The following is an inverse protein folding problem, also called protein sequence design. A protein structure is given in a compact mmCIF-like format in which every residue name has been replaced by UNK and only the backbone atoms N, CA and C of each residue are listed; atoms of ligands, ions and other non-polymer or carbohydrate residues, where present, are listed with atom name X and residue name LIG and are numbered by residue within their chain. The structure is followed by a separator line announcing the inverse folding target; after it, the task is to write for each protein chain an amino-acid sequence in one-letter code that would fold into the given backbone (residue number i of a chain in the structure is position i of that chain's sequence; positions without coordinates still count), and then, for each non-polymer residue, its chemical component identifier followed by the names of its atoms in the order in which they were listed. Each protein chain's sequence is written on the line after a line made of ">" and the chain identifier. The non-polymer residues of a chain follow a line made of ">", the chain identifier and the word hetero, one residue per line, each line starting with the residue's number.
data_IF_353677782767
#
_entry.id   IF_353677782767
#
_cell.length_a   1.000
_cell.length_b   1.000
_cell.length_c   1.000
_cell.angle_alpha   90.00
_cell.angle_beta   90.00
_cell.angle_gamma   90.00
#
_symmetry.space_group_name_H-M   'P 1'
#
loop_
_entity.id
_entity.type
_entity.pdbx_description
1 polymer ?
#
# COMPACT_ATOMS: atom_id res chain seq x y z
N UNK A 1 16.53 1.95 20.60
CA UNK A 1 15.44 1.78 21.68
C UNK A 1 14.25 2.86 20.93
N UNK A 2 13.26 1.70 19.99
CA UNK A 2 12.50 2.90 19.51
C UNK A 2 11.30 3.37 20.62
N UNK A 3 11.94 4.72 20.68
CA UNK A 3 10.89 5.04 21.79
C UNK A 3 9.20 5.02 22.17
N UNK A 4 8.44 4.96 22.76
CA UNK A 4 6.92 4.45 23.10
C UNK A 4 6.27 6.10 23.01
N UNK A 5 6.26 6.88 21.96
CA UNK A 5 5.88 7.97 21.60
C UNK A 5 4.13 7.95 20.90
N UNK A 6 3.94 6.34 20.93
CA UNK A 6 2.64 5.81 20.18
C UNK A 6 1.14 6.53 20.52
N UNK A 7 0.68 7.41 22.02
CA UNK A 7 -0.28 7.82 22.27
C UNK A 7 -0.92 8.91 21.18
N UNK A 8 -0.42 9.43 20.78
CA UNK A 8 -0.32 10.97 20.35
C UNK A 8 0.23 11.13 18.89
N UNK A 9 0.62 9.94 18.45
CA UNK A 9 0.90 10.60 16.65
C UNK A 9 -0.26 10.01 15.81
N UNK A 10 -0.54 10.78 14.68
CA UNK A 10 -1.34 9.98 13.88
C UNK A 10 -1.01 8.56 13.41
N UNK A 11 -1.63 7.40 13.43
CA UNK A 11 -1.45 5.96 12.74
C UNK A 11 -0.46 6.07 11.35
N UNK A 12 0.32 6.05 10.87
CA UNK A 12 1.56 5.40 9.64
C UNK A 12 0.29 5.33 8.68
N UNK A 13 0.70 5.58 7.57
CA UNK A 13 0.07 5.56 6.72
C UNK A 13 0.96 4.49 6.07
N UNK A 14 0.03 2.86 5.21
CA UNK A 14 0.23 1.80 4.43
C UNK A 14 1.18 1.98 3.16
N UNK A 15 1.98 1.61 3.26
CA UNK A 15 3.28 1.50 1.77
C UNK A 15 2.87 0.62 1.11
N UNK A 16 2.09 0.66 -0.16
CA UNK A 16 2.05 -0.59 -1.25
C UNK A 16 2.85 -0.17 -2.02
N UNK A 17 3.98 -1.22 -2.33
CA UNK A 17 4.68 -1.89 -3.97
C UNK A 17 3.95 -2.16 -4.68
N UNK A 18 3.84 -1.55 -6.24
CA UNK A 18 2.74 -1.64 -7.67
C UNK A 18 3.87 -1.96 -8.13
N UNK A 19 3.58 -3.00 -9.62
CA UNK A 19 4.37 -3.29 -10.75
C UNK A 19 4.31 -2.36 -11.27
N UNK A 20 5.35 -1.94 -11.88
CA UNK A 20 5.85 -1.02 -12.80
C UNK A 20 5.88 -1.30 -14.13
N UNK A 21 4.93 -0.63 -14.96
CA UNK A 21 5.02 -1.47 -16.67
C UNK A 21 6.27 -1.04 -17.67
N UNK A 22 6.32 0.26 -17.23
CA UNK A 22 7.30 0.76 -17.79
C UNK A 22 8.62 0.66 -17.19
N UNK A 23 9.41 0.26 -15.72
CA UNK A 23 10.46 -0.15 -15.59
C UNK A 23 9.44 -1.57 -14.37
N UNK A 24 10.09 -2.53 -14.99
CA UNK A 24 9.39 -3.75 -14.56
C UNK A 24 10.37 -4.55 -13.01
N UNK A 25 11.66 -3.67 -13.12
CA UNK A 25 12.80 -4.27 -11.69
C UNK A 25 12.87 -3.37 -10.82
N UNK A 26 11.91 -1.72 -11.45
CA UNK A 26 11.46 -0.84 -10.31
C UNK A 26 10.45 -0.16 -9.64
N UNK A 27 9.92 -1.48 -8.69
CA UNK A 27 8.36 -0.80 -8.72
C UNK A 27 7.49 0.49 -7.97
N UNK A 28 6.86 0.68 -7.80
CA UNK A 28 6.21 2.33 -7.45
C UNK A 28 5.88 1.99 -6.40
N UNK A 29 5.93 2.73 -5.54
CA UNK A 29 5.54 3.08 -3.90
C UNK A 29 4.37 3.99 -4.33
N UNK A 30 3.10 3.43 -3.21
CA UNK A 30 1.74 4.02 -3.12
C UNK A 30 1.80 4.78 -1.39
N UNK A 31 1.55 5.54 -1.25
CA UNK A 31 1.45 5.95 0.10
C UNK A 31 0.10 5.78 0.43
N UNK A 32 -0.68 5.30 0.97
CA UNK A 32 -1.92 5.34 1.11
C UNK A 32 -2.43 6.11 2.83
N UNK A 33 -4.11 5.97 3.13
CA UNK A 33 -4.16 6.32 3.98
C UNK A 33 -4.24 4.94 5.52
N UNK A 34 -3.75 4.81 6.50
CA UNK A 34 -3.61 3.79 7.56
C UNK A 34 -4.65 3.23 7.46
N UNK A 35 -4.38 2.03 7.00
CA UNK A 35 -5.54 0.34 6.56
C UNK A 35 -6.33 0.45 5.60
N UNK A 36 -5.71 0.99 4.54
CA UNK A 36 -6.27 0.99 3.17
C UNK A 36 -5.86 0.08 2.55
N UNK A 37 -4.34 -0.16 2.66
CA UNK A 37 -3.43 -1.41 2.01
C UNK A 37 -4.10 -2.27 1.45
N UNK A 38 -4.59 -2.99 2.48
CA UNK A 38 -5.42 -4.65 2.55
C UNK A 38 -6.70 -4.13 1.23
N UNK A 39 -7.32 -3.21 1.41
CA UNK A 39 -8.70 -2.82 0.80
C UNK A 39 -8.00 -2.42 -0.71
N UNK A 40 -7.03 -1.79 -0.90
CA UNK A 40 -6.55 -2.00 -2.31
C UNK A 40 -6.12 -2.79 -2.84
N UNK A 41 -5.17 -3.53 -1.73
CA UNK A 41 -5.01 -5.15 -2.75
C UNK A 41 -5.95 -5.92 -2.79
N UNK A 42 -6.93 -5.96 -2.15
CA UNK A 42 -8.35 -6.83 -2.52
C UNK A 42 -9.13 -5.97 -3.85
N UNK A 43 -9.28 -4.85 -3.59
CA UNK A 43 -10.03 -4.20 -5.27
C UNK A 43 -8.99 -4.79 -6.28
N UNK A 44 -7.92 -4.62 -6.05
CA UNK A 44 -6.88 -4.58 -7.45
C UNK A 44 -7.03 -6.57 -7.99
N UNK A 45 -7.21 -6.87 -7.07
CA UNK A 45 -7.46 -8.51 -7.40
C UNK A 45 -8.61 -8.93 -8.13
N UNK A 46 -9.51 -8.34 -7.23
CA UNK A 46 -11.04 -8.62 -7.94
C UNK A 46 -10.95 -7.54 -9.54
N UNK A 47 -10.67 -6.74 -9.71
CA UNK A 47 -10.63 -5.68 -10.95
C UNK A 47 -9.83 -6.74 -12.00
N UNK A 48 -8.31 -7.45 -11.53
CA UNK A 48 -8.01 -8.37 -12.75
C UNK A 48 -8.92 -9.50 -12.95
N UNK A 49 -9.44 -9.96 -11.75
CA UNK A 49 -10.36 -11.37 -12.03
C UNK A 49 -11.29 -10.73 -13.30
N UNK A 50 -12.11 -9.88 -12.87
CA UNK A 50 -13.11 -9.25 -13.82
C UNK A 50 -12.79 -9.16 -14.80
N UNK A 51 -11.42 -9.01 -15.41
CA UNK A 51 -10.97 -8.42 -17.18
C UNK A 51 -10.28 -9.97 -17.47
N UNK A 52 -10.64 -11.08 -16.65
CA UNK A 52 -10.32 -12.25 -17.27
C UNK A 52 -10.84 -13.27 -17.67
#
# INVERSE_FOLDING_TARGET
>A
ILNIEGSNRPTAPDWCYVYNFSQPNSPNALSLEAGMGCLFKHDVAQLVEDLT
#
